data_IF_762956128360
#
_entry.id   IF_762956128360
#
_cell.length_a   1.000
_cell.length_b   1.000
_cell.length_c   1.000
_cell.angle_alpha   90.00
_cell.angle_beta   90.00
_cell.angle_gamma   90.00
#
_symmetry.space_group_name_H-M   'P 1'
#
loop_
_entity.id
_entity.type
_entity.pdbx_description
1 polymer ?
#
# COMPACT_ATOMS: atom_id res chain seq x y z
N UNK A 1 19.02 15.20 -9.51
CA UNK A 1 18.91 16.30 -10.07
C UNK A 1 18.72 17.77 -8.62
N UNK A 2 19.55 19.03 -9.40
CA UNK A 2 19.45 19.98 -8.46
C UNK A 2 18.09 20.51 -8.03
N UNK A 3 17.97 20.40 -6.38
CA UNK A 3 16.20 21.20 -6.51
C UNK A 3 15.79 22.09 -6.63
N UNK A 4 16.75 22.82 -7.40
CA UNK A 4 16.36 24.04 -8.53
C UNK A 4 16.00 23.99 -9.62
N UNK A 5 16.03 22.59 -10.14
CA UNK A 5 15.44 22.35 -11.79
C UNK A 5 13.89 22.41 -12.02
N UNK A 6 13.69 23.37 -12.81
CA UNK A 6 12.40 23.11 -13.09
C UNK A 6 11.27 22.06 -13.29
N UNK A 7 9.92 22.57 -13.72
CA UNK A 7 8.82 21.39 -13.57
C UNK A 7 9.40 20.57 -14.97
N UNK A 8 9.04 21.33 -15.89
CA UNK A 8 9.70 20.94 -17.60
C UNK A 8 10.50 19.86 -17.95
N UNK A 9 12.05 20.31 -16.99
CA UNK A 9 12.98 19.62 -17.42
C UNK A 9 13.12 18.39 -16.39
N UNK A 10 11.78 18.47 -14.74
CA UNK A 10 11.86 17.09 -14.25
C UNK A 10 10.99 16.67 -15.39
N UNK A 11 10.10 16.68 -15.83
CA UNK A 11 9.05 15.56 -16.42
C UNK A 11 10.04 15.17 -17.74
N UNK A 12 10.84 15.95 -18.47
CA UNK A 12 11.69 15.53 -19.59
C UNK A 12 12.18 14.51 -19.01
N UNK A 13 12.86 14.61 -18.07
CA UNK A 13 14.15 13.76 -17.43
C UNK A 13 13.08 11.83 -16.86
N UNK A 14 12.40 12.71 -16.90
CA UNK A 14 11.44 11.57 -16.31
C UNK A 14 11.00 10.68 -17.66
N UNK A 15 10.34 11.40 -18.46
CA UNK A 15 10.29 10.46 -19.83
C UNK A 15 11.49 9.76 -20.48
N UNK A 16 12.80 10.53 -19.96
CA UNK A 16 13.71 10.05 -20.45
C UNK A 16 14.47 8.49 -20.24
N UNK A 17 13.84 8.48 -18.52
CA UNK A 17 14.14 7.48 -17.96
C UNK A 17 13.54 6.48 -18.39
N UNK A 18 12.01 7.09 -18.36
CA UNK A 18 10.76 5.67 -18.54
C UNK A 18 10.94 4.92 -19.78
N UNK A 19 11.83 5.69 -20.53
CA UNK A 19 12.66 5.08 -22.14
C UNK A 19 13.07 3.67 -21.93
N UNK A 20 13.78 4.22 -20.55
CA UNK A 20 14.70 2.64 -20.38
C UNK A 20 14.20 1.46 -19.37
N UNK A 21 12.84 1.96 -19.13
CA UNK A 21 11.96 0.80 -18.15
C UNK A 21 11.29 0.03 -19.42
N UNK A 22 11.16 -1.28 -18.35
CA UNK A 22 11.56 -1.75 -17.05
C UNK A 22 12.65 -1.83 -16.72
N UNK A 23 13.34 -1.02 -15.99
CA UNK A 23 14.85 -1.53 -15.05
C UNK A 23 14.57 -2.74 -13.80
N UNK A 24 15.24 -3.96 -14.16
CA UNK A 24 15.66 -4.60 -13.23
C UNK A 24 15.52 -4.13 -11.99
N UNK A 25 15.10 -4.87 -10.71
CA UNK A 25 15.40 -4.47 -9.03
C UNK A 25 16.44 -5.43 -8.88
N UNK A 26 17.31 -4.34 -8.34
CA UNK A 26 18.89 -4.97 -7.36
C UNK A 26 18.43 -5.47 -6.16
N UNK A 27 18.70 -6.38 -5.81
CA UNK A 27 18.51 -7.33 -4.50
C UNK A 27 19.41 -7.07 -3.69
N UNK A 28 19.29 -6.41 -2.54
CA UNK A 28 20.17 -5.99 -1.39
C UNK A 28 19.95 -6.44 0.00
N UNK A 29 20.90 -7.05 0.75
CA UNK A 29 21.18 -7.45 1.84
C UNK A 29 20.62 -6.26 2.97
N UNK A 30 20.77 -6.61 3.97
CA UNK A 30 20.22 -5.85 5.03
C UNK A 30 19.62 -4.21 4.95
N UNK A 31 18.33 -4.11 4.47
CA UNK A 31 17.41 -3.34 4.19
C UNK A 31 17.13 -2.47 5.74
N UNK A 32 17.35 -1.12 5.18
CA UNK A 32 16.78 -0.12 6.62
C UNK A 32 16.10 -0.42 7.50
N UNK A 33 14.85 -0.66 6.34
CA UNK A 33 13.53 -1.21 7.45
C UNK A 33 13.58 -2.64 7.95
N UNK A 34 14.48 -3.48 8.16
CA UNK A 34 14.69 -4.56 8.78
C UNK A 34 15.43 -3.85 10.16
N UNK A 35 15.80 -3.16 10.44
CA UNK A 35 16.68 -2.58 11.58
C UNK A 35 15.64 -3.58 13.10
N UNK A 36 14.07 -2.70 12.92
CA UNK A 36 13.16 -3.26 14.26
C UNK A 36 11.84 -3.68 13.57
N UNK A 37 11.30 -4.80 14.45
CA UNK A 37 9.93 -5.01 14.51
C UNK A 37 9.19 -5.92 15.31
N UNK A 38 7.78 -5.94 14.86
CA UNK A 38 6.89 -6.31 15.61
C UNK A 38 6.37 -7.35 15.39
N UNK A 39 6.37 -8.96 15.92
CA UNK A 39 5.88 -10.12 15.23
C UNK A 39 4.78 -10.91 15.77
N UNK A 40 3.37 -11.65 15.29
CA UNK A 40 2.49 -12.11 15.97
C UNK A 40 1.78 -11.26 16.69
N UNK A 41 1.26 -11.42 18.00
CA UNK A 41 0.67 -11.30 18.59
C UNK A 41 1.14 -9.94 19.44
N UNK A 42 2.44 -9.59 19.02
CA UNK A 42 3.03 -8.43 19.49
C UNK A 42 3.24 -7.08 18.18
N UNK A 43 2.58 -7.38 17.21
CA UNK A 43 2.11 -6.88 15.83
C UNK A 43 1.06 -5.74 16.13
N UNK A 44 1.54 -4.36 16.35
CA UNK A 44 0.48 -3.30 16.66
C UNK A 44 0.98 -1.86 15.87
N UNK A 45 0.02 -1.98 14.55
CA UNK A 45 0.05 -0.92 13.74
C UNK A 45 0.00 0.59 14.36
N UNK A 46 -0.90 0.74 15.57
CA UNK A 46 -1.07 1.87 16.38
C UNK A 46 0.63 2.54 17.01
N UNK A 47 1.49 1.27 17.28
CA UNK A 47 2.94 1.65 18.15
C UNK A 47 4.02 2.45 16.81
N UNK A 48 3.16 1.99 15.61
CA UNK A 48 4.10 2.41 14.38
C UNK A 48 3.94 3.48 13.96
N UNK A 49 2.64 3.58 13.61
CA UNK A 49 2.42 4.59 12.70
C UNK A 49 1.47 5.88 13.28
N UNK A 50 1.65 6.93 13.58
CA UNK A 50 1.23 7.91 13.55
C UNK A 50 -0.05 8.30 12.93
N UNK A 51 -1.16 7.38 12.75
CA UNK A 51 -2.22 7.84 11.81
C UNK A 51 -3.06 8.22 12.45
N UNK A 52 -3.55 9.24 11.55
CA UNK A 52 -4.53 10.19 11.28
C UNK A 52 -5.75 10.23 10.61
N UNK A 53 -6.93 10.67 11.15
CA UNK A 53 -8.05 10.89 10.77
C UNK A 53 -8.24 11.53 9.46
N UNK A 54 -7.76 11.62 8.20
CA UNK A 54 -7.90 12.46 6.98
C UNK A 54 -8.94 13.75 6.94
N UNK A 55 -9.92 12.88 6.90
CA UNK A 55 -11.63 13.34 6.37
C UNK A 55 -12.07 13.51 7.99
N UNK A 56 -13.56 14.55 8.51
CA UNK A 56 -14.31 13.99 8.90
C UNK A 56 -15.34 13.14 9.05
N UNK A 57 -15.78 12.66 7.86
CA UNK A 57 -16.36 12.20 7.05
C UNK A 57 -15.81 10.76 6.49
N UNK A 58 -14.56 10.49 7.42
CA UNK A 58 -14.16 8.88 6.74
C UNK A 58 -14.27 7.77 8.07
N UNK A 59 -14.30 6.51 7.61
CA UNK A 59 -15.25 5.52 8.57
C UNK A 59 -14.21 5.26 9.78
N UNK A 60 -12.80 5.61 9.52
CA UNK A 60 -11.66 5.39 10.32
C UNK A 60 -10.73 5.98 10.32
N UNK A 61 -9.33 5.56 10.41
CA UNK A 61 -7.96 5.40 9.98
C UNK A 61 -7.66 4.97 8.80
N UNK A 62 -6.77 5.53 7.87
CA UNK A 62 -6.38 5.16 6.26
C UNK A 62 -5.25 5.47 6.39
N UNK A 63 -4.20 4.22 5.76
CA UNK A 63 -3.49 4.48 4.67
C UNK A 63 -3.75 4.18 3.26
N UNK A 64 -3.27 5.42 2.74
CA UNK A 64 -3.51 6.15 1.32
C UNK A 64 -2.16 5.95 0.52
N UNK A 65 -1.68 6.40 0.53
CA UNK A 65 -0.11 6.18 0.18
C UNK A 65 0.95 4.65 -0.12
N UNK A 66 0.11 3.75 -0.13
CA UNK A 66 1.15 2.33 0.32
C UNK A 66 1.67 1.67 -1.00
N UNK A 67 2.75 1.37 -0.66
CA UNK A 67 2.71 0.17 -2.35
C UNK A 67 2.65 -1.03 -1.55
N UNK A 68 1.64 -1.84 -2.06
CA UNK A 68 0.90 -2.92 -1.67
C UNK A 68 1.55 -3.86 -2.88
N UNK A 69 2.59 -4.85 -2.37
CA UNK A 69 3.27 -5.98 -3.01
C UNK A 69 2.30 -6.97 -3.56
N UNK A 70 1.70 -7.79 -3.49
CA UNK A 70 1.26 -9.06 -4.16
C UNK A 70 1.91 -9.86 -4.99
N UNK A 71 1.81 -10.92 -4.95
CA UNK A 71 2.54 -12.42 -5.94
C UNK A 71 1.52 -13.31 -6.70
N UNK A 72 1.62 -13.75 -7.79
CA UNK A 72 0.41 -14.76 -8.05
C UNK A 72 0.93 -15.80 -6.91
N UNK A 73 -0.41 -16.08 -6.34
CA UNK A 73 -0.29 -17.70 -5.47
C UNK A 73 0.23 -19.15 -6.11
N UNK A 74 0.06 -19.07 -7.55
CA UNK A 74 0.55 -20.57 -8.24
C UNK A 74 1.97 -20.37 -8.35
N UNK A 75 2.69 -19.07 -8.03
CA UNK A 75 4.22 -19.27 -7.91
C UNK A 75 5.18 -18.18 -6.89
N UNK A 76 4.83 -18.85 -5.50
CA UNK A 76 4.87 -18.01 -4.56
C UNK A 76 6.76 -18.15 -4.20
N UNK A 77 7.39 -18.70 -4.60
CA UNK A 77 8.61 -19.10 -4.09
C UNK A 77 9.62 -18.96 -5.66
N UNK A 78 9.52 -18.10 -6.49
CA UNK A 78 9.98 -18.01 -7.77
C UNK A 78 10.59 -16.12 -7.55
N UNK A 79 11.97 -16.16 -7.43
CA UNK A 79 12.81 -14.57 -7.20
C UNK A 79 12.89 -14.26 -8.52
N UNK A 80 12.59 -15.31 -9.71
CA UNK A 80 12.81 -14.78 -11.08
C UNK A 80 11.63 -14.53 -11.64
N UNK A 81 10.36 -14.50 -10.62
CA UNK A 81 9.30 -14.08 -11.73
C UNK A 81 9.00 -13.18 -11.03
N UNK A 82 9.53 -12.24 -10.91
CA UNK A 82 9.46 -10.61 -11.46
C UNK A 82 8.31 -10.21 -12.41
N UNK A 83 7.93 -10.62 -13.08
CA UNK A 83 6.36 -10.89 -14.62
C UNK A 83 5.23 -11.14 -13.75
N UNK A 84 4.81 -11.49 -12.08
CA UNK A 84 3.93 -11.89 -11.93
C UNK A 84 4.15 -11.21 -10.14
N UNK A 85 4.54 -10.59 -9.85
CA UNK A 85 4.09 -9.77 -8.97
C UNK A 85 3.67 -8.12 -9.27
N UNK A 86 2.97 -7.58 -8.40
CA UNK A 86 2.11 -6.41 -8.69
C UNK A 86 1.85 -5.70 -7.28
N UNK A 87 2.83 -4.48 -7.66
CA UNK A 87 2.87 -3.05 -6.55
C UNK A 87 1.81 -2.11 -6.82
N UNK A 88 0.96 -1.92 -6.07
CA UNK A 88 0.03 -1.32 -6.25
C UNK A 88 -0.15 -0.17 -5.02
N UNK A 89 -0.90 1.04 -5.08
CA UNK A 89 -1.56 1.72 -4.10
C UNK A 89 -2.67 1.70 -3.79
N UNK A 90 -3.86 1.03 -2.90
CA UNK A 90 -4.85 0.77 -2.37
C UNK A 90 -5.35 1.51 -1.22
N UNK A 91 -6.16 2.24 -1.26
CA UNK A 91 -7.09 2.53 -0.10
C UNK A 91 -6.84 1.20 1.09
N UNK A 92 -6.44 1.17 2.19
CA UNK A 92 -6.52 0.67 3.38
C UNK A 92 -6.75 1.04 4.27
N UNK A 93 -7.88 0.66 4.68
CA UNK A 93 -8.62 1.26 6.26
C UNK A 93 -7.71 0.26 7.58
N UNK A 94 -7.66 0.98 8.47
CA UNK A 94 -7.38 0.73 9.76
C UNK A 94 -8.65 -0.03 10.56
N UNK A 95 -8.33 -1.48 11.19
CA UNK A 95 -9.65 -2.06 11.09
C UNK A 95 -9.24 -2.68 13.18
N UNK A 96 -7.64 -2.45 13.19
CA UNK A 96 -7.23 -2.90 14.71
C UNK A 96 -6.26 -3.09 14.44
N UNK A 97 -5.19 -3.51 15.77
CA UNK A 97 -3.78 -3.40 15.94
C UNK A 97 -2.93 -4.43 14.75
N UNK A 98 -3.73 -5.61 14.36
CA UNK A 98 -3.42 -6.38 13.11
C UNK A 98 -4.37 -6.82 12.19
N UNK A 99 -5.58 -5.50 12.02
CA UNK A 99 -6.57 -5.79 11.03
C UNK A 99 -6.54 -4.80 10.05
N UNK A 100 -6.54 -4.82 8.75
CA UNK A 100 -6.71 -3.94 7.63
C UNK A 100 -7.95 -4.51 6.93
N UNK A 101 -8.11 -3.80 6.20
CA UNK A 101 -9.19 -3.69 5.33
C UNK A 101 -9.06 -3.35 3.84
N UNK A 102 -8.84 -3.74 2.55
CA UNK A 102 -8.16 -3.13 1.55
C UNK A 102 -9.25 -3.44 0.15
N UNK A 103 -9.24 -2.14 -0.33
CA UNK A 103 -10.08 -1.86 -2.21
C UNK A 103 -9.17 -2.51 -3.06
N UNK A 104 -8.99 -3.71 -2.85
CA UNK A 104 -8.10 -4.00 -4.32
C UNK A 104 -9.52 -3.75 -5.44
N UNK A 105 -8.66 -2.98 -6.80
CA UNK A 105 -9.79 -2.25 -7.95
C UNK A 105 -9.71 -3.62 -9.09
N UNK A 106 -10.86 -3.53 -9.00
CA UNK A 106 -10.94 -5.14 -9.93
C UNK A 106 -10.54 -5.31 -11.02
N UNK A 107 -9.88 -4.15 -11.42
CA UNK A 107 -9.17 -3.68 -12.96
C UNK A 107 -7.23 -4.11 -12.68
N UNK A 108 -6.84 -4.28 -11.46
CA UNK A 108 -5.33 -4.21 -11.04
C UNK A 108 -5.50 -5.87 -10.67
N UNK A 109 -4.10 -6.17 -10.76
CA UNK A 109 -3.54 -7.21 -11.13
C UNK A 109 -3.77 -8.30 -9.27
N UNK A 110 -3.28 -7.62 -8.80
CA UNK A 110 -4.30 -7.85 -7.21
C UNK A 110 -5.31 -8.49 -7.25
N UNK A 111 -6.71 -8.21 -7.53
CA UNK A 111 -7.81 -8.77 -7.44
C UNK A 111 -7.37 -10.12 -8.69
N UNK A 112 -6.91 -9.92 -9.55
CA UNK A 112 -6.63 -11.23 -9.96
C UNK A 112 -5.96 -12.43 -9.01
N UNK A 113 -4.90 -12.26 -8.64
CA UNK A 113 -3.86 -12.87 -7.19
C UNK A 113 -5.26 -13.29 -6.58
N UNK A 114 -5.85 -12.22 -5.86
CA UNK A 114 -6.91 -12.58 -4.63
C UNK A 114 -7.72 -13.79 -5.33
N UNK A 115 -8.69 -13.52 -6.07
CA UNK A 115 -9.59 -14.52 -6.69
C UNK A 115 -8.81 -15.59 -7.08
N UNK A 116 -7.63 -16.07 -7.42
CA UNK A 116 -7.12 -17.49 -7.58
C UNK A 116 -6.73 -18.22 -6.13
N UNK A 117 -6.33 -16.91 -5.11
CA UNK A 117 -6.07 -17.75 -4.02
C UNK A 117 -7.63 -18.14 -3.39
N UNK A 118 -8.34 -17.15 -3.67
CA UNK A 118 -9.81 -17.70 -3.43
C UNK A 118 -10.80 -18.97 -3.72
N UNK A 119 -10.30 -19.42 -5.05
CA UNK A 119 -10.35 -20.17 -5.90
C UNK A 119 -9.72 -21.61 -5.25
N UNK A 120 -8.69 -21.14 -4.83
CA UNK A 120 -7.85 -22.33 -3.88
C UNK A 120 -8.38 -22.82 -2.28
N UNK A 121 -8.64 -21.40 -1.67
CA UNK A 121 -9.53 -21.43 -0.38
C UNK A 121 -8.05 -21.28 0.34
N UNK A 122 -6.84 -20.69 -0.25
CA UNK A 122 -5.92 -19.69 0.37
C UNK A 122 -5.80 -18.37 1.14
N UNK A 123 -5.18 -17.77 1.85
CA UNK A 123 -4.98 -16.31 1.95
C UNK A 123 -3.71 -16.43 0.57
N UNK A 124 -3.67 -15.21 0.48
CA UNK A 124 -3.23 -14.26 -0.33
C UNK A 124 -1.78 -13.80 -0.01
N UNK A 125 -0.91 -13.90 0.15
CA UNK A 125 0.42 -12.99 1.18
C UNK A 125 0.37 -11.79 -0.13
N UNK A 126 0.88 -10.79 0.99
CA UNK A 126 0.82 -9.63 0.80
C UNK A 126 2.03 -8.64 1.80
N UNK A 127 2.84 -7.66 1.22
CA UNK A 127 3.44 -6.54 1.82
C UNK A 127 2.99 -5.35 1.62
N UNK A 128 3.10 -4.41 2.56
CA UNK A 128 2.42 -2.83 2.51
C UNK A 128 3.38 -2.26 2.89
N UNK A 129 4.55 -1.58 1.68
CA UNK A 129 5.68 -0.77 1.75
C UNK A 129 5.08 0.64 1.92
N UNK A 130 5.83 1.68 3.02
CA UNK A 130 4.84 2.94 3.11
C UNK A 130 6.78 3.96 3.35
N UNK A 131 6.33 4.79 3.15
CA UNK A 131 7.72 5.94 2.73
C UNK A 131 8.80 5.50 1.91
N UNK A 132 7.90 4.96 0.89
CA UNK A 132 8.66 4.88 -0.48
C UNK A 132 9.16 5.95 -0.87
N UNK A 133 10.41 5.32 -2.06
CA UNK A 133 10.72 6.87 -2.76
C UNK A 133 9.69 7.44 -3.54
N UNK A 134 9.42 8.80 -3.41
CA UNK A 134 8.19 9.44 -3.93
C UNK A 134 8.11 8.68 -5.68
N UNK A 135 8.99 8.25 -6.65
CA UNK A 135 8.85 7.45 -7.89
C UNK A 135 7.94 6.52 -7.83
N UNK A 136 7.96 5.56 -6.71
CA UNK A 136 7.60 4.67 -6.74
C UNK A 136 5.80 5.10 -6.59
N UNK A 137 5.29 5.72 -5.38
CA UNK A 137 3.82 6.46 -6.07
C UNK A 137 3.37 6.52 -7.30
N UNK A 138 4.31 7.53 -8.13
CA UNK A 138 4.03 8.13 -9.14
C UNK A 138 4.00 6.22 -10.39
N UNK A 139 4.78 5.82 -10.02
CA UNK A 139 4.84 4.39 -11.71
C UNK A 139 4.29 3.21 -10.80
N UNK A 140 3.83 3.08 -9.35
CA UNK A 140 3.13 1.96 -8.71
C UNK A 140 1.66 1.41 -9.47
N UNK A 141 1.25 1.71 -10.54
CA UNK A 141 0.07 1.19 -11.28
C UNK A 141 0.93 -0.23 -12.68
N UNK A 142 1.95 0.05 -12.42
CA UNK A 142 3.03 -0.51 -13.43
C UNK A 142 3.29 -2.26 -12.72
N UNK A 143 3.48 -3.02 -13.76
CA UNK A 143 4.10 -4.37 -13.06
C UNK A 143 5.50 -4.36 -12.99
N UNK A 144 5.62 -4.65 -11.65
CA UNK A 144 7.23 -4.01 -10.86
C UNK A 144 7.33 -5.15 -10.20
N UNK A 145 9.07 -5.52 -9.67
CA UNK A 145 9.37 -5.87 -8.66
C UNK A 145 10.19 -5.04 -7.66
N UNK A 146 9.78 -4.85 -6.54
CA UNK A 146 9.52 -4.01 -5.32
C UNK A 146 9.85 -4.15 -4.02
N UNK A 147 11.01 -3.69 -3.12
CA UNK A 147 11.55 -4.48 -2.04
C UNK A 147 12.21 -2.74 -1.43
N UNK A 148 11.35 -1.41 -1.64
CA UNK A 148 12.13 -0.43 -0.73
C UNK A 148 11.09 -0.89 0.63
N UNK A 149 11.29 0.70 1.27
CA UNK A 149 10.40 1.33 2.40
C UNK A 149 10.54 1.42 3.85
N UNK A 150 10.31 2.66 4.17
CA UNK A 150 10.70 3.18 5.75
C UNK A 150 9.72 2.16 6.88
N UNK A 151 8.69 1.92 6.15
CA UNK A 151 7.68 0.69 7.44
C UNK A 151 7.39 -0.11 6.16
N UNK A 152 7.47 -1.81 6.50
CA UNK A 152 6.95 -2.40 6.03
C UNK A 152 6.12 -3.74 6.77
N UNK A 153 4.93 -3.65 6.12
CA UNK A 153 3.64 -4.31 6.89
C UNK A 153 3.52 -5.58 6.20
N UNK A 154 4.03 -6.67 6.92
CA UNK A 154 3.82 -7.99 6.07
C UNK A 154 2.61 -8.63 6.68
N UNK A 155 1.65 -9.63 5.81
CA UNK A 155 0.08 -10.44 6.34
C UNK A 155 -0.13 -10.90 5.08
N UNK A 156 -1.66 -11.24 5.18
CA UNK A 156 -2.77 -11.98 4.47
C UNK A 156 -3.81 -11.47 4.35
N UNK A 157 -4.34 -11.50 2.98
CA UNK A 157 -5.62 -11.34 2.66
C UNK A 157 -6.45 -12.46 2.89
N UNK A 158 -6.77 -12.31 3.67
CA UNK A 158 -8.17 -13.38 4.17
C UNK A 158 -8.72 -14.09 3.20
N UNK A 159 -9.33 -14.89 3.02
CA UNK A 159 -9.34 -15.68 1.79
C UNK A 159 -11.05 -15.50 1.92
N UNK A 160 -11.66 -15.11 1.08
CA UNK A 160 -13.06 -15.14 1.07
C UNK A 160 -13.95 -14.26 2.49
N UNK A 161 -12.96 -13.67 3.55
CA UNK A 161 -13.61 -12.91 4.38
C UNK A 161 -13.34 -11.22 3.99
N UNK A 162 -14.28 -10.79 4.48
CA UNK A 162 -14.61 -9.15 4.14
C UNK A 162 -15.79 -8.10 4.97
N UNK A 163 -15.25 -7.35 5.67
CA UNK A 163 -15.79 -6.80 6.66
C UNK A 163 -16.05 -5.19 5.76
N UNK A 164 -16.63 -4.53 6.65
CA UNK A 164 -17.18 -2.91 6.14
C UNK A 164 -15.88 -2.24 6.39
N UNK A 165 -15.87 -1.58 4.82
CA UNK A 165 -14.59 -0.58 4.92
C UNK A 165 -15.75 0.92 4.56
N UNK A 166 -14.99 1.81 4.65
CA UNK A 166 -16.08 3.36 4.22
C UNK A 166 -16.54 3.94 5.49
N UNK A 167 -17.15 5.00 5.50
CA UNK A 167 -17.05 6.44 4.44
C UNK A 167 -15.68 5.97 4.14
N UNK A 168 -15.01 7.09 2.83
CA UNK A 168 -13.58 7.53 2.24
C UNK A 168 -14.12 8.87 1.54
N UNK A 169 -12.96 9.99 1.69
CA UNK A 169 -13.07 11.11 0.62
C UNK A 169 -12.48 10.85 -0.17
N UNK A 170 -12.37 10.55 -1.53
CA UNK A 170 -12.72 10.70 -2.71
C UNK A 170 -11.78 11.92 -3.30
N UNK A 171 -10.94 11.57 -4.07
CA UNK A 171 -9.85 12.54 -5.10
C UNK A 171 -11.55 13.49 -5.89
N UNK A 172 -12.11 12.73 -6.40
CA UNK A 172 -13.67 14.13 -7.06
C UNK A 172 -14.13 14.72 -5.32
N UNK A 173 -14.07 14.84 -4.35
CA UNK A 173 -14.52 15.84 -3.30
C UNK A 173 -15.63 15.22 -2.49
N UNK A 174 -15.53 13.98 -2.62
CA UNK A 174 -17.26 13.35 -2.77
C UNK A 174 -16.67 12.38 -1.77
N UNK A 175 -17.40 12.04 -0.42
CA UNK A 175 -17.40 10.86 0.29
C UNK A 175 -18.35 9.57 -0.41
N UNK A 176 -17.32 8.65 -0.28
CA UNK A 176 -17.74 7.36 -0.99
C UNK A 176 -18.77 6.30 0.23
N UNK A 177 -19.66 5.73 -0.52
CA UNK A 177 -20.22 4.75 0.77
C UNK A 177 -19.54 3.31 1.16
N UNK A 178 -20.12 3.11 1.91
CA UNK A 178 -19.37 1.70 2.37
C UNK A 178 -19.35 0.72 2.00
N UNK A 179 -17.97 -0.55 1.88
CA UNK A 179 -18.94 -1.86 1.02
C UNK A 179 -17.98 -2.75 1.91
N UNK A 180 -18.32 -4.00 1.29
CA UNK A 180 -17.55 -5.23 2.20
C UNK A 180 -16.48 -5.73 1.05
N UNK A 181 -14.84 -5.07 2.14
CA UNK A 181 -13.85 -5.44 1.56
C UNK A 181 -13.20 -6.63 1.95
N UNK A 182 -12.05 -7.05 1.38
CA UNK A 182 -10.94 -7.81 1.77
C UNK A 182 -10.20 -7.48 3.02
N UNK A 183 -10.20 -8.36 3.81
CA UNK A 183 -9.34 -8.31 5.08
C UNK A 183 -7.73 -9.04 5.05
N UNK A 184 -6.86 -8.10 5.95
CA UNK A 184 -5.55 -8.10 5.71
C UNK A 184 -5.51 -8.35 7.56
N UNK A 185 -5.45 -9.55 7.57
CA UNK A 185 -4.69 -10.08 8.90
C UNK A 185 -2.96 -9.84 9.19
N UNK A 186 -2.71 -9.17 10.16
CA UNK A 186 -1.43 -8.64 10.00
C UNK A 186 -0.24 -9.51 10.77
N UNK A 187 0.97 -9.69 10.49
CA UNK A 187 1.40 -10.57 11.27
C UNK A 187 3.23 -10.20 11.32
N UNK A 188 3.68 -9.37 10.72
CA UNK A 188 4.63 -8.49 11.00
C UNK A 188 4.75 -7.23 11.22
N UNK A 189 5.54 -6.20 11.58
CA UNK A 189 5.46 -4.82 10.94
C UNK A 189 7.31 -5.06 10.78
N UNK A 190 8.18 -4.48 10.40
CA UNK A 190 9.53 -3.76 10.44
C UNK A 190 9.27 -2.43 10.05
N UNK A 191 10.14 -1.79 10.28
CA UNK A 191 10.47 -0.67 10.13
C UNK A 191 11.87 0.03 10.45
N UNK A 192 12.79 1.04 10.30
CA UNK A 192 13.72 2.21 10.40
C UNK A 192 13.51 2.30 12.08
N UNK A 193 14.89 2.88 12.31
CA UNK A 193 14.95 3.36 13.41
C UNK A 193 14.53 5.05 13.56
N UNK A 194 14.00 5.75 14.27
CA UNK A 194 13.94 7.56 13.86
C UNK A 194 12.73 7.95 12.29
N UNK A 195 11.77 7.00 12.62
CA UNK A 195 10.86 6.86 11.58
C UNK A 195 10.20 8.16 11.07
N UNK A 196 10.61 9.07 10.02
CA UNK A 196 9.56 10.55 9.85
C UNK A 196 8.56 10.33 8.81
N UNK A 197 7.37 9.86 9.42
CA UNK A 197 6.23 9.81 8.64
C UNK A 197 5.75 10.77 8.23
N UNK A 198 4.85 10.96 6.82
CA UNK A 198 4.59 12.24 6.74
C UNK A 198 3.07 11.75 6.22
N UNK A 199 1.92 12.43 7.08
CA UNK A 199 0.48 12.18 6.83
C UNK A 199 -0.15 12.92 5.04
N UNK A 200 -0.49 11.87 4.33
CA UNK A 200 -1.41 12.23 3.44
C UNK A 200 -2.74 11.72 3.14
N UNK A 201 -3.48 12.69 2.42
CA UNK A 201 -4.90 12.52 2.09
C UNK A 201 -5.52 12.70 0.92
N UNK A 202 -6.63 12.40 0.80
CA UNK A 202 -7.50 13.17 -0.41
C UNK A 202 -8.57 13.29 0.25
N UNK A 203 -9.04 14.52 0.16
CA UNK A 203 -10.33 15.46 0.36
C UNK A 203 -11.51 15.33 0.10
N UNK A 204 -12.12 15.48 1.63
CA UNK A 204 -13.85 14.95 1.30
C UNK A 204 -14.76 16.59 2.17
N UNK A 205 -15.05 17.41 1.83
CA UNK A 205 -15.80 18.52 2.47
C UNK A 205 -17.09 17.50 2.97
N UNK A 206 -17.23 17.76 4.04
CA UNK A 206 -18.51 17.93 4.73
C UNK A 206 -19.50 18.65 4.24
N UNK A 207 -20.98 18.33 4.42
CA UNK A 207 -21.61 19.48 4.14
C UNK A 207 -21.62 20.64 5.48
N UNK A 208 -21.35 21.71 5.02
CA UNK A 208 -21.10 22.97 6.15
C UNK A 208 -22.79 23.07 6.84
N UNK A 209 -22.32 22.55 8.22
CA UNK A 209 -23.27 23.29 9.37
C UNK A 209 -23.08 24.75 9.31
N UNK A 210 -23.96 25.12 8.42
CA UNK A 210 -24.79 26.58 8.50
C UNK A 210 -24.91 26.59 9.88
N UNK A 211 -24.34 27.07 10.95
CA UNK A 211 -24.58 28.40 12.10
C UNK A 211 -25.02 29.75 11.66
#
# INVERSE_FOLDING_TARGET
MPKETRTKEQVAEFVRRWADFPVPPEWRAGPPWAESGLEGDDADIFQVLPLIRLNEGDGGLYIDKDAVVSRDPDDPDDPDSTGKQNVGIYRTQVKGRRKLAIQPGAVHDIAHHLRKAEETGEDLLVAIALGNDPVIPIVAATPMAYDGGEVVIEGFIEARKRELEGLFGEFTGHCSGGRRMPVIRVDRISHRTGLRASPSGSGCRGPRSTI
#
